data_IF_850820573375
#
_entry.id   IF_850820573375
#
_cell.length_a   1.000
_cell.length_b   1.000
_cell.length_c   1.000
_cell.angle_alpha   90.00
_cell.angle_beta   90.00
_cell.angle_gamma   90.00
#
_symmetry.space_group_name_H-M   'P 1'
#
loop_
_entity.id
_entity.type
_entity.pdbx_description
1 polymer ?
#
# COMPACT_ATOMS: atom_id res chain seq x y z
N UNK A 1 12.57 9.46 3.07
CA UNK A 1 11.69 8.12 3.27
C UNK A 1 10.72 9.20 4.16
N UNK A 2 9.96 9.85 4.01
CA UNK A 2 8.80 10.52 5.33
C UNK A 2 8.38 9.06 6.10
N UNK A 3 8.49 8.91 7.59
CA UNK A 3 7.84 7.70 7.87
C UNK A 3 6.42 8.38 8.10
N UNK A 4 5.21 7.69 7.48
CA UNK A 4 4.15 7.92 7.37
C UNK A 4 3.61 7.00 8.87
N UNK A 5 3.35 7.95 9.64
CA UNK A 5 2.76 7.28 11.16
C UNK A 5 1.47 6.83 10.93
N UNK A 6 0.30 7.11 9.97
CA UNK A 6 -1.23 6.63 9.54
C UNK A 6 -1.09 6.15 8.25
N UNK A 7 -2.40 5.62 8.11
CA UNK A 7 -2.67 5.40 6.28
C UNK A 7 -3.27 6.48 6.06
N UNK A 8 -3.33 6.64 4.97
CA UNK A 8 -4.14 7.63 4.03
C UNK A 8 -5.27 7.66 4.86
N UNK A 9 -6.16 8.83 4.70
CA UNK A 9 -7.17 9.11 5.27
C UNK A 9 -8.00 10.72 4.81
N UNK A 10 -9.41 10.48 5.34
CA UNK A 10 -10.33 11.84 4.96
C UNK A 10 -10.81 12.36 6.66
N UNK A 11 -10.68 13.28 6.40
CA UNK A 11 -11.37 14.06 7.75
C UNK A 11 -12.74 14.67 7.53
N UNK A 12 -13.49 14.38 8.55
CA UNK A 12 -14.98 14.62 8.64
C UNK A 12 -15.33 15.56 9.69
N UNK A 13 -15.54 16.99 9.78
CA UNK A 13 -16.10 17.28 10.55
C UNK A 13 -17.86 16.98 10.50
N UNK A 14 -18.12 16.72 11.78
CA UNK A 14 -19.20 15.85 12.60
C UNK A 14 -19.52 16.77 14.22
N UNK A 15 -20.73 16.51 14.28
CA UNK A 15 -21.26 16.68 15.40
C UNK A 15 -20.29 17.76 16.66
N UNK A 16 -19.55 18.81 15.81
CA UNK A 16 -18.86 19.30 16.55
C UNK A 16 -17.22 18.82 16.58
N UNK A 17 -17.18 17.33 16.14
CA UNK A 17 -15.60 16.85 16.72
C UNK A 17 -15.62 16.49 14.90
N UNK A 18 -14.52 15.63 15.32
CA UNK A 18 -13.91 15.09 13.98
C UNK A 18 -13.62 13.69 13.87
N UNK A 19 -14.47 12.73 12.61
CA UNK A 19 -14.35 11.54 12.08
C UNK A 19 -13.61 11.12 11.44
N UNK A 20 -12.95 9.88 11.25
CA UNK A 20 -11.78 9.85 10.15
C UNK A 20 -12.13 8.54 9.72
N UNK A 21 -11.70 8.31 8.17
CA UNK A 21 -12.37 7.20 7.23
C UNK A 21 -10.38 7.17 7.00
N UNK A 22 -9.67 6.03 7.41
CA UNK A 22 -8.44 5.31 7.02
C UNK A 22 -8.83 4.53 5.60
N UNK A 23 -8.12 4.41 5.15
CA UNK A 23 -7.79 3.84 3.69
C UNK A 23 -6.69 3.33 3.35
N UNK A 24 -7.10 1.95 3.03
CA UNK A 24 -5.82 1.20 2.09
C UNK A 24 -4.96 1.64 1.05
N UNK A 25 -3.46 1.65 1.33
CA UNK A 25 -2.57 2.66 0.54
C UNK A 25 -2.31 1.94 -0.71
N UNK A 26 -2.64 0.73 -0.47
CA UNK A 26 -2.35 0.12 -1.82
C UNK A 26 -3.57 0.08 -2.43
N UNK A 27 -5.15 -0.38 -2.16
CA UNK A 27 -6.45 -0.65 -2.89
C UNK A 27 -7.25 0.47 -2.82
N UNK A 28 -7.13 1.29 -1.57
CA UNK A 28 -8.28 2.43 -1.43
C UNK A 28 -9.11 1.71 -0.69
N UNK A 29 -9.08 0.81 -0.28
CA UNK A 29 -10.46 0.18 0.33
C UNK A 29 -10.42 1.14 1.51
N UNK A 30 -12.06 1.30 2.45
CA UNK A 30 -12.26 1.96 3.61
C UNK A 30 -11.85 0.71 4.35
N UNK A 31 -10.37 0.97 5.30
CA UNK A 31 -10.47 -0.10 6.52
C UNK A 31 -10.55 0.01 7.57
N UNK A 32 -10.90 1.88 8.61
CA UNK A 32 -11.81 2.18 9.22
C UNK A 32 -12.26 3.43 9.16
N UNK A 33 -13.80 3.20 9.72
CA UNK A 33 -14.11 4.73 9.77
C UNK A 33 -14.42 4.67 11.63
N UNK A 34 -13.99 6.16 11.73
CA UNK A 34 -13.90 6.04 13.48
C UNK A 34 -15.21 6.50 13.85
N UNK A 35 -15.29 6.56 15.32
CA UNK A 35 -16.13 7.45 15.89
C UNK A 35 -15.91 8.96 15.99
N UNK A 36 -16.67 9.82 16.66
CA UNK A 36 -16.31 11.38 16.57
C UNK A 36 -15.34 11.62 17.51
N UNK A 37 -14.27 12.25 17.44
CA UNK A 37 -12.85 12.84 18.21
C UNK A 37 -13.70 13.92 18.48
N UNK A 38 -13.21 14.53 20.20
CA UNK A 38 -13.58 15.76 20.42
C UNK A 38 -12.13 16.32 20.46
N UNK A 39 -12.17 17.43 20.00
CA UNK A 39 -10.88 17.80 19.83
C UNK A 39 -10.51 19.51 19.57
N UNK A 40 -10.00 20.33 20.41
CA UNK A 40 -9.50 21.52 19.61
C UNK A 40 -8.71 21.45 18.77
N UNK A 41 -7.72 20.77 18.26
CA UNK A 41 -6.70 20.55 17.25
C UNK A 41 -7.33 18.82 16.47
N UNK A 42 -7.28 19.48 15.12
CA UNK A 42 -7.76 17.95 13.70
C UNK A 42 -6.48 16.89 14.60
N UNK A 43 -5.30 17.33 14.33
CA UNK A 43 -3.72 16.58 14.03
C UNK A 43 -4.31 15.61 15.81
N UNK A 44 -4.27 16.36 16.79
CA UNK A 44 -4.25 15.59 18.14
C UNK A 44 -5.49 14.56 18.16
N UNK A 45 -6.42 14.92 17.85
CA UNK A 45 -7.91 14.15 16.91
C UNK A 45 -7.30 12.79 16.33
N UNK A 46 -6.64 12.95 15.20
CA UNK A 46 -6.19 11.97 14.37
C UNK A 46 -5.49 11.22 14.96
N UNK A 47 -4.20 11.07 15.57
CA UNK A 47 -3.22 10.56 16.14
C UNK A 47 -4.37 9.75 17.42
N UNK A 48 -4.91 10.15 18.16
CA UNK A 48 -5.90 9.56 19.32
C UNK A 48 -6.78 8.69 18.43
N UNK A 49 -7.52 8.84 17.18
CA UNK A 49 -8.46 8.13 16.39
C UNK A 49 -7.48 6.75 15.48
N UNK A 50 -6.27 7.27 15.37
CA UNK A 50 -5.35 5.77 14.94
C UNK A 50 -5.06 5.35 15.67
N UNK A 51 -4.30 5.38 16.59
CA UNK A 51 -3.86 4.88 17.97
C UNK A 51 -5.02 3.58 18.15
N UNK A 52 -6.17 4.38 18.54
CA UNK A 52 -7.42 3.58 19.33
C UNK A 52 -8.30 2.43 17.92
N UNK A 53 -8.53 3.12 17.08
CA UNK A 53 -8.93 2.33 16.37
C UNK A 53 -8.48 2.10 14.63
N UNK A 54 -7.93 3.25 14.52
CA UNK A 54 -7.31 2.55 13.06
C UNK A 54 -5.88 1.55 12.99
N UNK A 55 -5.12 2.29 13.80
CA UNK A 55 -3.92 1.35 13.83
C UNK A 55 -3.61 -0.33 13.69
N UNK A 56 -4.54 -0.46 14.34
CA UNK A 56 -4.85 -2.35 14.13
C UNK A 56 -5.86 -2.84 13.34
N UNK A 57 -6.40 -1.88 12.37
CA UNK A 57 -7.13 -2.45 11.09
C UNK A 57 -5.91 -2.30 10.13
N UNK A 58 -4.83 -2.39 9.95
CA UNK A 58 -3.34 -2.16 9.33
C UNK A 58 -2.71 -2.81 9.66
N UNK A 59 -1.82 -3.40 8.80
CA UNK A 59 -0.04 -3.84 8.33
C UNK A 59 0.76 -2.73 8.03
N UNK A 60 1.82 -2.45 8.40
CA UNK A 60 3.00 -1.86 7.66
C UNK A 60 3.84 -2.98 7.31
N UNK A 61 3.95 -2.28 5.72
CA UNK A 61 4.78 -3.21 4.74
C UNK A 61 5.84 -2.85 4.96
N UNK A 62 7.04 -4.03 5.38
CA UNK A 62 8.29 -3.70 5.83
C UNK A 62 9.44 -3.28 4.59
N UNK A 63 8.94 -3.44 3.07
CA UNK A 63 9.86 -3.10 2.29
C UNK A 63 9.63 -1.66 2.03
N UNK A 64 7.86 -0.82 2.22
CA UNK A 64 7.67 0.56 1.47
C UNK A 64 7.23 1.15 2.60
N UNK A 65 6.65 0.65 3.18
CA UNK A 65 6.17 1.21 4.41
C UNK A 65 4.92 2.16 4.21
N UNK A 66 4.15 1.61 3.17
CA UNK A 66 2.40 1.46 3.45
C UNK A 66 1.65 0.70 4.60
N UNK A 67 0.39 1.54 4.61
CA UNK A 67 -0.80 0.94 5.81
C UNK A 67 -1.61 0.18 4.76
N UNK A 68 -1.55 -1.29 4.76
CA UNK A 68 -2.48 -1.67 3.92
C UNK A 68 -3.10 -2.93 5.01
N UNK A 69 -4.21 -3.25 4.50
CA UNK A 69 -5.22 -3.76 5.18
C UNK A 69 -5.27 -5.05 4.79
N UNK A 70 -5.61 -6.15 5.89
CA UNK A 70 -5.18 -7.49 5.93
C UNK A 70 -5.20 -7.85 4.22
N UNK A 71 -6.32 -8.09 3.67
CA UNK A 71 -6.46 -8.26 2.35
C UNK A 71 -5.03 -8.19 1.57
N UNK A 72 -4.67 -7.06 1.59
CA UNK A 72 -3.57 -6.24 1.30
C UNK A 72 -2.31 -6.96 1.52
N UNK A 73 -1.61 -7.61 2.99
CA UNK A 73 -0.90 -7.84 3.50
C UNK A 73 -0.25 -9.39 3.24
N UNK A 74 0.60 -9.58 2.79
CA UNK A 74 1.52 -10.71 2.66
C UNK A 74 2.26 -10.87 3.94
N UNK A 75 1.20 -11.32 4.46
CA UNK A 75 1.98 -12.45 6.23
C UNK A 75 3.01 -12.94 5.98
N UNK A 76 3.39 -13.90 4.93
CA UNK A 76 4.73 -14.96 5.10
C UNK A 76 6.14 -14.11 4.53
N UNK A 77 5.75 -12.53 3.98
CA UNK A 77 7.26 -12.10 3.29
C UNK A 77 7.05 -10.53 3.84
N UNK A 78 5.67 -10.54 5.03
CA UNK A 78 5.93 -9.08 5.69
C UNK A 78 5.35 -7.68 4.75
N UNK A 79 4.95 -8.13 4.04
CA UNK A 79 5.26 -6.63 2.86
C UNK A 79 3.86 -6.91 2.50
N UNK A 80 3.23 -5.57 1.21
CA UNK A 80 2.09 -5.50 0.78
C UNK A 80 2.28 -6.44 -0.02
N UNK A 81 1.10 -6.32 -0.87
CA UNK A 81 1.05 -7.69 -2.26
C UNK A 81 1.51 -6.63 -3.38
N UNK A 82 1.51 -5.32 -3.97
CA UNK A 82 2.68 -4.91 -4.69
C UNK A 82 4.29 -5.05 -4.47
N UNK A 83 4.65 -5.11 -3.24
CA UNK A 83 5.97 -5.65 -3.02
C UNK A 83 6.18 -7.19 -2.95
N UNK A 84 5.43 -7.89 -2.20
CA UNK A 84 5.67 -9.79 -2.05
C UNK A 84 4.42 -10.10 -2.62
N UNK A 85 3.81 -10.18 -3.79
CA UNK A 85 2.60 -10.83 -4.38
C UNK A 85 2.87 -12.84 -3.52
N UNK A 86 1.31 -12.90 -3.66
CA UNK A 86 1.44 -14.56 -3.19
C UNK A 86 1.47 -15.43 -4.46
N UNK A 87 1.49 -15.24 -5.53
CA UNK A 87 1.43 -15.63 -6.80
C UNK A 87 2.79 -14.89 -7.64
N UNK A 88 3.68 -15.27 -7.86
CA UNK A 88 4.64 -14.77 -8.39
C UNK A 88 4.09 -14.65 -9.64
N UNK A 89 3.98 -13.25 -10.50
CA UNK A 89 3.79 -13.60 -11.98
C UNK A 89 5.34 -13.75 -12.78
N UNK A 90 4.69 -15.07 -13.45
CA UNK A 90 6.24 -15.40 -13.98
C UNK A 90 6.17 -14.36 -15.70
N UNK A 91 6.99 -13.93 -15.29
CA UNK A 91 7.90 -12.98 -16.20
C UNK A 91 8.38 -13.51 -17.76
N UNK A 92 8.99 -13.57 -18.60
CA UNK A 92 9.67 -14.24 -19.63
C UNK A 92 10.52 -12.95 -20.10
N UNK A 93 12.01 -13.02 -20.59
CA UNK A 93 12.86 -12.14 -21.21
C UNK A 93 11.92 -12.16 -22.86
N UNK A 94 11.68 -11.33 -23.37
CA UNK A 94 11.40 -11.21 -24.71
C UNK A 94 12.44 -11.48 -25.63
N UNK A 95 13.62 -11.70 -25.24
CA UNK A 95 14.74 -11.75 -26.09
C UNK A 95 15.13 -13.03 -25.81
N UNK A 96 15.02 -13.86 -25.09
CA UNK A 96 15.81 -15.43 -25.32
C UNK A 96 14.57 -16.28 -24.11
N UNK A 97 13.65 -15.69 -24.03
CA UNK A 97 12.59 -16.40 -23.13
C UNK A 97 13.20 -17.26 -21.50
N UNK A 98 14.43 -16.86 -21.26
CA UNK A 98 14.29 -16.98 -19.89
C UNK A 98 13.30 -16.57 -18.72
N UNK A 99 13.35 -17.26 -17.63
CA UNK A 99 12.15 -16.50 -16.68
C UNK A 99 12.89 -15.40 -15.69
N UNK A 100 12.28 -14.47 -15.96
CA UNK A 100 12.58 -12.94 -15.12
C UNK A 100 11.63 -12.69 -14.04
N UNK A 101 12.12 -11.99 -13.12
CA UNK A 101 11.15 -11.53 -12.25
C UNK A 101 10.44 -10.05 -12.76
N UNK A 102 9.17 -9.25 -12.35
CA UNK A 102 8.54 -8.21 -13.11
C UNK A 102 9.69 -6.88 -12.56
N UNK A 103 10.33 -6.62 -11.70
CA UNK A 103 11.46 -5.70 -11.89
C UNK A 103 12.89 -5.85 -12.14
N UNK A 104 12.99 -6.78 -12.78
CA UNK A 104 14.63 -6.88 -13.20
C UNK A 104 14.35 -5.72 -14.40
N UNK A 105 15.12 -4.96 -14.22
CA UNK A 105 15.95 -3.84 -14.80
C UNK A 105 16.71 -4.60 -16.15
N UNK A 106 17.51 -6.03 -16.08
CA UNK A 106 17.93 -6.67 -17.20
C UNK A 106 18.03 -7.98 -17.08
N UNK A 107 17.88 -9.18 -18.13
CA UNK A 107 17.80 -10.37 -18.22
C UNK A 107 19.88 -10.76 -17.54
N UNK A 108 19.17 -11.73 -16.15
CA UNK A 108 20.58 -12.57 -15.98
C UNK A 108 21.04 -13.31 -16.63
N UNK A 109 20.06 -13.58 -17.75
CA UNK A 109 20.52 -15.03 -18.84
C UNK A 109 21.22 -14.58 -19.82
N UNK A 110 20.90 -13.43 -20.77
CA UNK A 110 21.36 -13.00 -21.76
C UNK A 110 22.10 -11.40 -21.96
N UNK A 111 21.88 -10.52 -21.05
CA UNK A 111 21.58 -9.12 -20.43
C UNK A 111 20.97 -8.39 -21.45
N UNK A 112 19.74 -8.92 -21.69
CA UNK A 112 19.03 -7.82 -22.41
C UNK A 112 18.12 -6.84 -21.18
N UNK A 113 17.91 -5.47 -21.71
CA UNK A 113 17.53 -4.65 -21.17
C UNK A 113 15.88 -5.51 -20.42
N UNK A 114 15.61 -4.93 -20.13
CA UNK A 114 13.68 -5.62 -19.50
C UNK A 114 13.01 -3.93 -19.16
N UNK A 115 13.79 -3.14 -18.91
CA UNK A 115 13.19 -1.94 -18.52
C UNK A 115 12.01 -1.58 -19.53
N UNK A 116 10.47 -1.95 -19.96
CA UNK A 116 10.08 -2.17 -21.26
C UNK A 116 10.04 -0.41 -22.04
N UNK A 117 9.97 -0.71 -23.18
CA UNK A 117 9.24 0.51 -23.40
C UNK A 117 8.01 0.53 -23.64
N UNK A 118 7.50 1.59 -23.15
CA UNK A 118 5.77 1.53 -22.87
C UNK A 118 5.20 1.43 -23.93
N UNK A 119 3.65 0.63 -23.30
CA UNK A 119 2.57 0.71 -24.44
C UNK A 119 1.74 0.16 -25.66
N UNK A 120 1.33 -1.30 -25.70
CA UNK A 120 0.30 -1.63 -26.71
C UNK A 120 -1.00 -1.30 -25.88
N UNK A 121 -1.54 -0.13 -25.35
CA UNK A 121 -3.28 -0.77 -25.18
C UNK A 121 -3.86 -0.85 -26.85
N UNK A 122 -4.44 -2.06 -26.85
CA UNK A 122 -5.25 -2.15 -27.77
C UNK A 122 -6.37 -2.46 -27.56
N UNK A 123 -7.28 -1.70 -28.57
CA UNK A 123 -8.74 -0.97 -28.31
C UNK A 123 -9.73 -1.87 -28.27
#
# INVERSE_FOLDING_TARGET
MESRTTAKYQVIQDAGGWRFRFYCDASGALGCATEVYRGERPEDALAAAWESEGRRQFNRCGRCGRWVINAMYNVDSLQCVDCAPWTARIVFCPACGAKTRKDDAVCSACGADLRGEGGAADA
#
